data_IF_358093670275
#
_entry.id   IF_358093670275
#
_cell.length_a   1.000
_cell.length_b   1.000
_cell.length_c   1.000
_cell.angle_alpha   90.00
_cell.angle_beta   90.00
_cell.angle_gamma   90.00
#
_symmetry.space_group_name_H-M   'P 1'
#
loop_
_entity.id
_entity.type
_entity.pdbx_description
1 polymer ?
#
# COMPACT_ATOMS: atom_id res chain seq x y z
N UNK A 1 9.02 18.38 -34.97
CA UNK A 1 7.89 18.65 -35.23
C UNK A 1 7.02 18.06 -33.47
N UNK A 2 6.46 19.05 -33.19
CA UNK A 2 5.69 18.92 -31.40
C UNK A 2 4.62 18.09 -31.65
N UNK A 3 4.75 16.70 -31.03
CA UNK A 3 3.27 15.87 -31.21
C UNK A 3 2.38 16.47 -30.49
N UNK A 4 0.89 16.91 -30.79
CA UNK A 4 0.42 16.90 -29.68
C UNK A 4 -0.54 15.86 -28.83
N UNK A 5 -0.31 16.20 -27.35
CA UNK A 5 -0.21 15.52 -26.66
C UNK A 5 -1.82 16.22 -26.10
N UNK A 6 -2.45 15.27 -26.04
CA UNK A 6 -4.26 15.43 -25.59
C UNK A 6 -4.26 15.70 -23.84
N UNK A 7 -4.47 16.59 -23.86
CA UNK A 7 -4.77 17.40 -22.34
C UNK A 7 -5.84 16.61 -21.53
N UNK A 8 -5.36 15.78 -20.65
CA UNK A 8 -5.83 14.87 -19.71
C UNK A 8 -6.00 15.86 -18.62
N UNK A 9 -7.52 16.04 -18.44
CA UNK A 9 -8.16 16.15 -17.01
C UNK A 9 -7.87 15.85 -15.45
N UNK A 10 -7.33 17.05 -14.44
CA UNK A 10 -7.12 16.13 -13.39
C UNK A 10 -9.20 15.90 -12.31
N UNK A 11 -8.54 15.05 -11.79
CA UNK A 11 -9.99 14.65 -11.15
C UNK A 11 -10.54 15.58 -9.99
N UNK A 12 -9.91 16.47 -9.68
CA UNK A 12 -10.14 17.59 -9.15
C UNK A 12 -10.82 18.46 -10.19
N UNK A 13 -10.48 18.95 -11.59
CA UNK A 13 -11.24 19.81 -12.15
C UNK A 13 -11.60 18.78 -12.72
N UNK A 14 -12.29 17.58 -12.88
CA UNK A 14 -13.72 16.90 -13.61
C UNK A 14 -14.51 17.17 -12.58
N UNK A 15 -14.43 16.91 -11.70
CA UNK A 15 -15.58 16.96 -10.01
C UNK A 15 -16.39 18.57 -10.21
N UNK A 16 -15.58 19.27 -9.94
CA UNK A 16 -15.72 20.90 -10.63
C UNK A 16 -16.59 21.13 -11.78
N UNK A 17 -16.12 20.50 -12.95
CA UNK A 17 -16.53 20.78 -14.06
C UNK A 17 -18.00 19.96 -14.46
N UNK A 18 -18.18 18.72 -13.53
CA UNK A 18 -19.23 18.27 -13.53
C UNK A 18 -20.36 18.71 -12.62
N UNK A 19 -20.32 18.75 -11.70
CA UNK A 19 -21.06 19.78 -10.49
C UNK A 19 -21.51 20.60 -11.47
N UNK A 20 -21.07 21.83 -11.90
CA UNK A 20 -21.02 23.25 -13.07
C UNK A 20 -22.22 22.44 -14.25
N UNK A 21 -21.62 21.74 -15.25
CA UNK A 21 -22.53 20.71 -16.18
C UNK A 21 -24.32 20.60 -15.66
N UNK A 22 -24.25 19.75 -14.39
CA UNK A 22 -25.72 19.61 -13.62
C UNK A 22 -26.07 20.51 -13.31
N UNK A 23 -25.62 21.09 -13.09
CA UNK A 23 -26.22 22.41 -12.23
C UNK A 23 -26.92 23.48 -13.69
N UNK A 24 -26.32 23.44 -13.85
CA UNK A 24 -26.89 24.24 -15.51
C UNK A 24 -27.96 23.48 -16.48
N UNK A 25 -27.72 22.56 -16.65
CA UNK A 25 -28.78 20.93 -17.09
C UNK A 25 -29.84 21.44 -16.31
N UNK A 26 -29.70 21.09 -14.86
CA UNK A 26 -30.88 21.33 -13.84
C UNK A 26 -31.78 22.92 -14.02
N UNK A 27 -30.88 23.78 -14.11
CA UNK A 27 -31.46 25.66 -14.50
C UNK A 27 -32.50 25.49 -15.56
N UNK A 28 -31.59 24.71 -16.96
CA UNK A 28 -32.48 24.90 -18.25
C UNK A 28 -33.56 24.07 -18.25
N UNK A 29 -33.93 22.82 -17.51
CA UNK A 29 -35.07 22.00 -17.67
C UNK A 29 -36.06 22.60 -16.82
N UNK A 30 -35.66 23.76 -15.68
CA UNK A 30 -36.52 24.59 -14.88
C UNK A 30 -37.08 25.96 -15.47
N UNK A 31 -35.94 26.70 -16.81
CA UNK A 31 -36.85 27.78 -17.30
C UNK A 31 -38.34 27.11 -17.95
N UNK A 32 -38.94 28.29 -18.28
CA UNK A 32 -40.42 27.79 -18.42
C UNK A 32 -40.32 29.19 -20.00
N UNK A 33 -39.98 28.64 -21.02
CA UNK A 33 -39.51 29.36 -21.81
C UNK A 33 -40.43 29.16 -23.17
N UNK A 34 -41.16 29.96 -23.94
CA UNK A 34 -41.94 30.01 -24.99
C UNK A 34 -40.99 29.58 -25.99
N UNK A 35 -39.81 29.93 -26.30
CA UNK A 35 -39.03 29.19 -27.12
C UNK A 35 -38.35 27.53 -26.87
N UNK A 36 -39.16 26.49 -27.34
CA UNK A 36 -39.17 25.60 -26.33
C UNK A 36 -37.51 24.64 -27.44
N UNK A 37 -38.14 24.75 -28.74
CA UNK A 37 -37.19 24.18 -29.55
C UNK A 37 -35.07 25.13 -28.82
N UNK A 38 -35.13 26.17 -29.26
CA UNK A 38 -34.03 26.86 -28.14
C UNK A 38 -33.45 26.03 -27.04
N UNK A 39 -34.57 25.99 -25.98
CA UNK A 39 -34.28 25.62 -24.68
C UNK A 39 -34.03 23.57 -24.78
N UNK A 40 -33.93 23.05 -25.80
CA UNK A 40 -33.76 21.75 -26.23
C UNK A 40 -32.81 21.69 -26.83
N UNK A 41 -32.56 22.79 -27.61
CA UNK A 41 -30.75 22.80 -28.41
C UNK A 41 -29.89 22.82 -27.17
N UNK A 42 -30.56 23.96 -26.34
CA UNK A 42 -29.71 23.89 -24.98
C UNK A 42 -28.75 22.88 -24.09
N UNK A 43 -30.21 22.09 -24.05
CA UNK A 43 -30.08 20.58 -23.40
C UNK A 43 -29.09 19.92 -24.23
N UNK A 44 -29.41 19.44 -25.41
CA UNK A 44 -28.30 18.59 -26.17
C UNK A 44 -26.99 19.28 -26.44
N UNK A 45 -26.78 20.58 -25.97
CA UNK A 45 -25.43 20.77 -25.93
C UNK A 45 -24.55 20.88 -24.50
N UNK A 46 -25.54 20.58 -23.58
CA UNK A 46 -24.93 20.36 -22.61
C UNK A 46 -25.01 19.13 -22.19
N UNK A 47 -25.79 18.50 -22.49
CA UNK A 47 -25.39 16.32 -22.43
C UNK A 47 -24.40 16.32 -23.38
N UNK A 48 -23.71 16.78 -24.62
CA UNK A 48 -22.94 16.81 -25.52
C UNK A 48 -21.48 16.91 -24.69
N UNK A 49 -21.22 18.20 -24.17
CA UNK A 49 -20.25 18.83 -23.12
C UNK A 49 -20.00 17.73 -21.90
N UNK A 50 -21.51 17.46 -21.60
CA UNK A 50 -21.01 16.82 -20.33
C UNK A 50 -20.57 15.39 -20.57
N UNK A 51 -20.63 14.72 -21.52
CA UNK A 51 -20.27 13.43 -22.40
C UNK A 51 -18.77 13.62 -23.14
N UNK A 52 -18.73 14.93 -23.69
CA UNK A 52 -17.32 14.87 -23.79
C UNK A 52 -16.15 15.17 -22.49
N UNK A 53 -17.14 15.97 -21.20
CA UNK A 53 -16.19 15.75 -20.25
C UNK A 53 -16.09 14.15 -19.54
N UNK A 54 -16.55 13.29 -19.66
CA UNK A 54 -16.69 11.92 -19.25
C UNK A 54 -15.24 11.23 -20.26
N UNK A 55 -15.55 11.35 -21.46
CA UNK A 55 -14.57 11.21 -22.68
C UNK A 55 -13.26 11.45 -22.19
N UNK A 56 -12.62 12.77 -21.48
CA UNK A 56 -11.46 13.37 -21.45
C UNK A 56 -10.74 12.84 -20.05
N UNK A 57 -11.62 11.87 -19.25
CA UNK A 57 -11.59 11.61 -18.07
C UNK A 57 -11.27 10.10 -18.05
N UNK A 58 -12.24 9.34 -18.86
CA UNK A 58 -11.98 8.59 -19.03
C UNK A 58 -11.18 7.81 -20.30
N UNK A 59 -10.38 8.47 -21.60
CA UNK A 59 -9.81 7.84 -22.02
C UNK A 59 -10.72 6.68 -23.23
N UNK A 60 -11.48 7.25 -23.90
CA UNK A 60 -12.38 6.78 -24.69
C UNK A 60 -11.95 7.32 -26.31
N UNK A 61 -11.40 7.90 -26.78
CA UNK A 61 -10.88 7.75 -28.35
C UNK A 61 -11.85 6.05 -29.03
N UNK A 62 -12.78 6.35 -29.47
CA UNK A 62 -13.03 5.03 -31.36
C UNK A 62 -14.37 4.47 -30.86
N UNK A 63 -15.04 4.49 -30.56
CA UNK A 63 -16.24 3.78 -31.11
C UNK A 63 -17.59 4.12 -31.72
N UNK A 64 -17.44 5.27 -33.13
CA UNK A 64 -18.35 5.42 -34.15
C UNK A 64 -19.14 4.58 -34.39
N UNK A 65 -20.53 3.81 -33.92
CA UNK A 65 -21.46 3.33 -34.74
C UNK A 65 -21.48 1.60 -35.26
N UNK A 66 -22.12 0.96 -34.04
CA UNK A 66 -22.71 0.03 -35.28
C UNK A 66 -24.02 -0.40 -34.47
N UNK A 67 -25.24 0.23 -35.11
CA UNK A 67 -26.16 -0.12 -34.26
C UNK A 67 -26.80 -1.72 -34.88
N UNK A 68 -27.71 -1.78 -34.42
CA UNK A 68 -28.14 -3.52 -35.51
C UNK A 68 -27.22 -4.40 -35.55
N UNK A 69 -28.03 -6.12 -34.70
CA UNK A 69 -28.73 -6.88 -35.08
C UNK A 69 -29.37 -7.43 -33.83
N UNK A 70 -31.12 -7.60 -34.00
CA UNK A 70 -31.42 -8.94 -32.94
C UNK A 70 -30.89 -10.41 -32.69
N UNK A 71 -30.38 -11.28 -32.53
CA UNK A 71 -31.02 -12.31 -32.62
C UNK A 71 -31.94 -13.26 -31.50
N UNK A 72 -33.25 -12.64 -31.45
CA UNK A 72 -34.18 -13.08 -30.94
C UNK A 72 -34.00 -14.52 -31.87
N UNK A 73 -33.71 -15.79 -31.58
CA UNK A 73 -34.07 -16.58 -32.36
C UNK A 73 -35.31 -17.60 -31.55
N UNK A 74 -36.63 -17.52 -32.04
CA UNK A 74 -37.70 -18.14 -32.09
C UNK A 74 -37.71 -19.22 -31.78
N UNK A 75 -38.91 -19.97 -30.60
CA UNK A 75 -39.14 -20.94 -30.37
C UNK A 75 -40.08 -21.14 -29.36
N UNK A 76 -41.72 -20.66 -29.32
CA UNK A 76 -42.33 -21.17 -28.70
C UNK A 76 -43.59 -21.85 -28.80
N UNK A 77 -43.81 -22.51 -29.03
CA UNK A 77 -45.19 -23.73 -29.18
C UNK A 77 -46.37 -23.19 -28.27
N UNK A 78 -47.16 -22.89 -28.32
CA UNK A 78 -48.59 -22.98 -28.19
C UNK A 78 -49.67 -21.83 -27.06
N UNK A 79 -50.01 -21.07 -27.77
CA UNK A 79 -51.71 -21.40 -27.94
C UNK A 79 -52.49 -20.07 -28.26
N UNK A 80 -53.43 -20.29 -28.90
CA UNK A 80 -54.51 -19.21 -29.15
C UNK A 80 -54.82 -18.33 -28.48
N UNK A 81 -55.72 -16.83 -29.10
CA UNK A 81 -56.50 -17.21 -29.80
C UNK A 81 -56.89 -15.44 -30.23
N UNK A 82 -57.19 -15.11 -31.46
CA UNK A 82 -58.09 -13.89 -32.18
C UNK A 82 -58.23 -12.71 -31.18
N UNK A 83 -58.26 -11.50 -32.24
CA UNK A 83 -59.06 -10.72 -33.50
C UNK A 83 -60.03 -9.80 -32.50
N UNK A 84 -59.49 -8.34 -33.02
CA UNK A 84 -60.42 -7.55 -34.18
C UNK A 84 -60.04 -6.22 -33.95
N UNK A 85 -60.44 -5.56 -35.23
CA UNK A 85 -59.66 -4.63 -36.01
C UNK A 85 -60.49 -3.31 -35.58
N UNK A 86 -59.64 -1.88 -35.86
CA UNK A 86 -60.70 -0.55 -36.38
C UNK A 86 -60.19 0.67 -35.72
N UNK A 87 -59.07 1.22 -36.24
CA UNK A 87 -59.29 2.52 -36.69
C UNK A 87 -59.86 4.01 -35.75
N UNK A 88 -58.60 5.06 -35.89
CA UNK A 88 -58.49 6.12 -35.70
C UNK A 88 -58.29 6.93 -34.64
N UNK A 89 -57.83 7.15 -34.16
CA UNK A 89 -57.29 9.24 -34.22
C UNK A 89 -56.14 9.55 -33.59
N UNK A 90 -55.57 10.92 -34.16
CA UNK A 90 -54.27 11.24 -33.85
C UNK A 90 -53.53 11.43 -32.64
N UNK A 91 -52.20 10.93 -32.60
CA UNK A 91 -51.45 11.83 -31.37
C UNK A 91 -51.22 10.76 -30.28
N UNK A 92 -50.19 10.23 -30.34
CA UNK A 92 -49.43 9.80 -29.44
C UNK A 92 -47.71 9.39 -29.93
N UNK A 93 -46.90 10.28 -29.91
CA UNK A 93 -45.65 10.10 -30.19
C UNK A 93 -44.25 10.73 -28.93
N UNK A 94 -45.13 10.22 -27.57
CA UNK A 94 -44.22 10.45 -26.59
C UNK A 94 -44.61 9.69 -25.18
N UNK A 95 -44.41 8.38 -25.12
CA UNK A 95 -44.36 7.67 -24.20
C UNK A 95 -43.96 6.19 -24.50
N UNK A 96 -42.33 6.19 -24.22
CA UNK A 96 -41.69 5.37 -23.32
C UNK A 96 -40.29 5.57 -23.44
N UNK A 97 -39.84 6.63 -23.07
CA UNK A 97 -39.25 7.12 -22.81
C UNK A 97 -38.29 7.65 -20.87
N UNK A 98 -39.39 6.78 -20.03
CA UNK A 98 -39.35 7.51 -18.45
C UNK A 98 -39.53 6.50 -17.84
N UNK A 99 -38.66 5.39 -17.55
CA UNK A 99 -38.88 4.21 -16.58
C UNK A 99 -37.63 5.00 -15.52
N UNK A 100 -38.09 5.52 -14.74
CA UNK A 100 -37.31 5.71 -13.84
C UNK A 100 -37.05 4.74 -12.71
N UNK A 101 -35.77 4.27 -12.41
CA UNK A 101 -35.86 3.63 -11.24
C UNK A 101 -35.82 4.38 -10.28
N UNK A 102 -36.59 4.07 -9.58
CA UNK A 102 -36.43 4.86 -8.32
C UNK A 102 -35.53 3.87 -7.49
N UNK A 103 -34.83 4.73 -6.98
CA UNK A 103 -33.70 3.81 -6.44
C UNK A 103 -34.09 3.66 -5.31
N UNK A 104 -34.14 2.81 -5.01
CA UNK A 104 -34.76 1.97 -4.05
C UNK A 104 -34.03 2.25 -2.66
N UNK A 105 -35.01 2.91 -1.60
CA UNK A 105 -34.69 3.20 0.29
C UNK A 105 -33.42 2.64 0.67
N UNK A 106 -33.42 1.02 0.11
CA UNK A 106 -32.38 0.48 0.28
C UNK A 106 -30.56 1.36 -0.15
N UNK A 107 -30.74 0.91 -1.67
CA UNK A 107 -30.12 1.94 -1.85
C UNK A 107 -29.41 3.33 -1.28
N UNK A 108 -29.76 3.71 -1.59
CA UNK A 108 -29.83 5.77 -1.15
C UNK A 108 -29.35 5.53 0.56
N UNK A 109 -30.15 4.25 1.22
CA UNK A 109 -28.98 4.24 2.55
C UNK A 109 -28.08 3.48 2.97
N UNK A 110 -27.90 2.64 1.99
CA UNK A 110 -26.51 1.66 1.56
C UNK A 110 -25.12 3.14 1.41
N UNK A 111 -25.30 4.33 -0.05
CA UNK A 111 -24.83 4.93 -0.34
C UNK A 111 -24.33 6.28 0.60
N UNK A 112 -25.64 6.38 1.86
CA UNK A 112 -24.74 7.42 3.04
C UNK A 112 -24.29 6.87 4.09
N UNK A 113 -24.53 5.27 4.05
CA UNK A 113 -23.49 4.52 5.22
C UNK A 113 -21.84 4.47 4.24
N UNK A 114 -21.93 4.59 2.97
CA UNK A 114 -20.65 4.70 2.70
C UNK A 114 -19.87 5.84 2.40
N UNK A 115 -20.29 7.02 2.09
CA UNK A 115 -20.25 8.27 2.21
C UNK A 115 -19.58 8.58 4.18
N UNK A 116 -20.70 7.87 4.42
CA UNK A 116 -19.93 8.02 6.21
C UNK A 116 -18.94 7.26 6.60
N UNK A 117 -18.79 5.89 6.22
CA UNK A 117 -17.53 5.54 5.87
C UNK A 117 -16.70 6.54 5.92
N UNK A 118 -16.56 6.86 4.03
CA UNK A 118 -15.45 7.93 3.88
C UNK A 118 -14.95 8.97 4.38
N UNK A 119 -16.08 9.36 4.76
CA UNK A 119 -15.78 10.50 5.77
C UNK A 119 -15.19 10.16 7.17
N UNK A 120 -15.33 8.79 7.93
CA UNK A 120 -14.57 8.68 8.93
C UNK A 120 -13.53 8.05 8.81
N UNK A 121 -13.01 6.87 7.38
CA UNK A 121 -11.69 7.17 6.77
C UNK A 121 -10.59 8.43 6.82
N UNK A 122 -11.08 9.38 5.75
CA UNK A 122 -10.47 10.55 5.89
C UNK A 122 -10.29 11.46 7.36
N UNK A 123 -11.29 11.13 7.92
CA UNK A 123 -10.86 12.34 9.61
C UNK A 123 -9.89 11.24 10.13
N UNK A 124 -10.14 9.95 10.16
CA UNK A 124 -8.89 9.20 10.56
C UNK A 124 -7.61 9.23 9.67
N UNK A 125 -7.24 8.90 8.85
CA UNK A 125 -6.43 9.38 8.32
C UNK A 125 -5.45 10.75 9.02
N UNK A 126 -6.72 12.03 8.41
CA UNK A 126 -5.96 12.97 9.42
C UNK A 126 -5.69 13.45 10.64
N UNK A 127 -6.09 12.39 11.67
CA UNK A 127 -6.29 11.97 12.75
C UNK A 127 -4.58 11.62 12.79
N UNK A 128 -4.35 10.59 12.21
CA UNK A 128 -2.99 9.45 12.49
C UNK A 128 -2.15 10.24 12.18
N UNK A 129 -2.39 11.30 10.79
CA UNK A 129 -0.89 12.42 10.52
C UNK A 129 -0.83 13.05 11.45
N UNK A 130 -1.79 13.71 12.15
CA UNK A 130 -1.01 14.64 13.41
C UNK A 130 -0.70 13.64 14.53
N UNK A 131 -1.15 12.65 14.87
CA UNK A 131 -0.55 11.85 15.66
C UNK A 131 0.69 11.33 15.42
N UNK A 132 1.54 11.20 14.34
CA UNK A 132 2.68 11.01 13.32
C UNK A 132 3.04 12.07 14.05
N UNK A 133 3.04 12.95 13.35
CA UNK A 133 3.63 14.23 13.22
C UNK A 133 3.76 14.75 15.24
N UNK A 134 3.29 15.07 16.09
CA UNK A 134 3.54 15.30 17.07
C UNK A 134 4.23 14.16 17.64
N UNK A 135 4.04 12.78 17.59
CA UNK A 135 4.94 11.84 17.87
C UNK A 135 6.65 12.26 17.47
N UNK A 136 6.67 12.41 15.68
CA UNK A 136 8.06 12.65 15.31
C UNK A 136 8.56 13.65 16.38
N UNK A 137 7.67 14.95 16.75
CA UNK A 137 8.27 16.19 16.94
C UNK A 137 8.95 15.57 18.66
N UNK A 138 7.83 15.24 19.40
CA UNK A 138 8.52 14.44 20.43
C UNK A 138 9.61 13.90 21.07
N UNK A 139 9.86 12.71 19.68
CA UNK A 139 10.96 12.01 19.82
C UNK A 139 12.40 12.86 19.38
N UNK A 140 11.91 13.70 18.24
CA UNK A 140 13.63 14.89 18.17
C UNK A 140 13.65 15.65 19.12
N UNK A 141 12.76 16.16 19.95
CA UNK A 141 13.09 16.77 21.21
C UNK A 141 13.45 15.70 22.47
N UNK A 142 13.51 14.47 22.25
CA UNK A 142 14.12 13.69 23.50
C UNK A 142 15.31 13.67 22.63
N UNK A 143 15.68 13.26 21.44
CA UNK A 143 16.71 13.21 21.19
C UNK A 143 17.72 14.46 20.76
N UNK A 144 17.29 15.26 20.87
CA UNK A 144 18.23 16.65 21.29
C UNK A 144 18.66 16.77 22.55
N UNK A 145 18.07 16.30 23.59
CA UNK A 145 18.60 16.60 25.30
C UNK A 145 20.00 15.21 25.31
N UNK A 146 20.27 14.41 24.36
CA UNK A 146 21.16 13.38 23.68
C UNK A 146 22.14 13.83 23.05
N UNK A 147 22.12 15.06 22.25
CA UNK A 147 22.32 15.48 21.28
C UNK A 147 22.35 14.68 20.12
N UNK A 148 21.54 14.25 20.08
CA UNK A 148 20.98 13.57 18.51
C UNK A 148 19.63 13.94 17.74
N UNK A 149 19.71 13.33 16.80
CA UNK A 149 18.62 13.70 15.66
C UNK A 149 18.30 12.54 14.96
N UNK A 150 17.14 12.39 14.42
CA UNK A 150 16.69 11.59 14.03
C UNK A 150 16.91 11.63 12.16
N UNK A 151 17.52 10.18 11.42
CA UNK A 151 18.01 10.29 10.10
C UNK A 151 16.53 9.47 9.34
N UNK A 152 15.88 10.15 8.48
CA UNK A 152 15.29 9.74 7.98
C UNK A 152 15.44 8.66 6.64
N UNK A 153 14.99 7.12 6.81
CA UNK A 153 14.33 5.94 6.03
C UNK A 153 13.57 6.08 5.59
N UNK A 154 13.38 5.22 4.58
CA UNK A 154 11.81 4.87 3.14
C UNK A 154 11.38 4.21 3.89
N UNK A 155 9.85 4.39 3.86
CA UNK A 155 8.84 3.51 4.12
C UNK A 155 8.01 2.33 3.56
N UNK A 156 9.37 1.71 3.01
CA UNK A 156 9.02 0.62 2.03
C UNK A 156 9.19 -0.98 2.54
N UNK A 157 8.89 -1.13 3.80
CA UNK A 157 9.26 -2.34 4.57
C UNK A 157 10.49 -2.86 5.01
N UNK A 158 11.57 -2.17 4.37
CA UNK A 158 12.92 -2.33 4.91
C UNK A 158 13.26 -1.63 5.99
N UNK A 159 12.50 -1.08 6.48
CA UNK A 159 13.01 0.80 7.40
C UNK A 159 14.00 0.14 8.32
N UNK A 160 13.50 -0.90 9.37
CA UNK A 160 14.50 -1.56 9.98
C UNK A 160 16.02 -2.15 9.90
N UNK A 161 16.00 -2.50 8.42
CA UNK A 161 17.34 -3.41 7.98
C UNK A 161 18.33 -1.74 8.05
N UNK A 162 17.36 -0.87 7.15
CA UNK A 162 17.62 -0.08 6.04
C UNK A 162 18.82 0.98 7.39
N UNK A 163 17.89 1.22 9.00
CA UNK A 163 18.09 1.63 9.82
C UNK A 163 19.33 1.41 10.39
N UNK A 164 19.48 0.26 10.58
CA UNK A 164 20.79 -0.39 11.03
C UNK A 164 22.56 -0.31 9.87
N UNK A 165 21.77 -0.62 8.25
CA UNK A 165 22.67 -0.26 7.69
C UNK A 165 23.33 1.01 7.47
N UNK A 166 22.51 1.81 7.28
CA UNK A 166 22.73 3.23 7.85
C UNK A 166 23.77 3.40 8.90
N UNK A 167 23.46 3.10 10.38
CA UNK A 167 24.24 3.30 11.43
C UNK A 167 25.74 2.52 11.51
N UNK A 168 25.99 1.29 10.66
CA UNK A 168 27.09 0.59 9.95
C UNK A 168 27.96 1.42 9.07
N UNK A 169 27.48 2.05 8.56
CA UNK A 169 28.24 3.05 7.08
C UNK A 169 28.64 3.99 8.42
N UNK A 170 27.92 4.86 8.76
CA UNK A 170 28.43 5.57 9.62
C UNK A 170 29.70 5.08 10.95
N UNK A 171 29.38 4.08 11.72
CA UNK A 171 30.68 4.06 12.65
C UNK A 171 31.16 2.91 12.35
N UNK A 172 31.64 1.93 11.01
CA UNK A 172 32.38 1.24 10.54
C UNK A 172 33.24 2.00 9.49
N UNK A 173 34.40 2.26 9.78
CA UNK A 173 35.31 3.24 8.98
C UNK A 173 36.73 1.74 8.77
N UNK A 174 36.77 1.38 9.41
CA UNK A 174 37.88 0.04 9.22
C UNK A 174 36.69 -1.16 9.24
N UNK A 175 37.61 -2.04 7.79
CA UNK A 175 36.69 -3.33 7.91
C UNK A 175 38.01 -4.44 7.32
N UNK A 176 37.60 -5.47 7.93
CA UNK A 176 38.80 -6.87 8.11
C UNK A 176 37.86 -7.43 6.77
N UNK A 177 36.38 -7.81 6.11
CA UNK A 177 35.76 -8.45 5.48
C UNK A 177 35.17 -7.91 4.55
N UNK A 178 34.94 -8.06 3.49
CA UNK A 178 34.31 -7.54 2.09
C UNK A 178 33.23 -8.92 1.56
N UNK A 179 32.39 -8.38 0.47
CA UNK A 179 30.72 -9.27 -0.13
C UNK A 179 31.73 -10.44 -0.44
N UNK A 180 32.93 -10.74 -0.37
CA UNK A 180 34.33 -12.07 -1.51
C UNK A 180 33.96 -13.18 -0.40
N UNK A 181 34.22 -12.79 0.61
CA UNK A 181 33.92 -13.55 2.34
C UNK A 181 32.58 -13.44 2.46
N UNK A 182 31.90 -13.24 2.14
CA UNK A 182 30.29 -13.20 2.72
C UNK A 182 29.89 -14.80 1.51
N UNK A 183 30.18 -14.39 0.11
CA UNK A 183 30.34 -15.27 -0.94
C UNK A 183 30.92 -16.60 -0.51
N UNK A 184 32.31 -16.33 -0.11
CA UNK A 184 33.09 -17.56 0.28
C UNK A 184 32.09 -18.44 1.49
N UNK A 185 32.05 -17.79 2.45
CA UNK A 185 31.25 -18.70 3.42
C UNK A 185 29.33 -19.03 2.70
N UNK A 186 28.91 -18.38 2.40
CA UNK A 186 27.91 -19.59 1.55
C UNK A 186 27.91 -20.44 0.55
N UNK A 187 29.19 -20.45 -0.04
CA UNK A 187 29.73 -20.76 -0.90
C UNK A 187 28.98 -20.81 -2.29
N UNK A 188 28.71 -19.59 -2.89
CA UNK A 188 27.50 -19.00 -3.50
C UNK A 188 28.82 -18.11 -4.27
N UNK A 189 27.97 -17.96 -5.37
CA UNK A 189 28.99 -16.99 -6.61
C UNK A 189 28.26 -15.48 -6.53
N UNK A 190 27.16 -15.79 -6.32
CA UNK A 190 25.91 -14.63 -6.20
C UNK A 190 24.85 -14.68 -4.98
N UNK A 191 24.26 -13.75 -4.38
CA UNK A 191 22.90 -14.06 -3.88
C UNK A 191 21.85 -12.96 -4.20
N UNK A 192 20.51 -13.44 -3.56
CA UNK A 192 18.90 -13.52 -4.19
C UNK A 192 18.25 -13.98 -3.17
N UNK A 193 17.36 -13.47 -2.98
CA UNK A 193 16.62 -14.15 -1.43
C UNK A 193 15.78 -14.77 -2.63
N UNK A 194 15.76 -14.84 -3.98
CA UNK A 194 14.14 -15.44 -4.50
C UNK A 194 15.13 -16.53 -4.84
N UNK A 195 16.24 -16.76 -4.47
CA UNK A 195 17.04 -17.93 -5.17
C UNK A 195 17.41 -18.89 -3.98
N UNK A 196 17.89 -18.23 -2.54
CA UNK A 196 18.01 -18.93 -1.57
C UNK A 196 17.18 -19.87 -1.32
N UNK A 197 17.83 -21.17 -0.60
CA UNK A 197 17.20 -22.32 0.03
C UNK A 197 17.39 -21.88 1.08
N UNK A 198 16.45 -21.33 2.26
CA UNK A 198 16.96 -21.84 3.74
C UNK A 198 16.82 -22.93 4.63
N UNK A 199 16.17 -23.84 3.80
CA UNK A 199 16.43 -25.43 4.12
C UNK A 199 17.91 -26.11 4.48
N UNK A 200 19.11 -25.23 3.13
CA UNK A 200 20.05 -25.37 3.66
C UNK A 200 20.81 -25.19 5.03
N UNK A 201 20.32 -24.25 6.02
CA UNK A 201 20.53 -23.45 6.43
C UNK A 201 20.33 -24.08 8.37
N UNK A 202 19.51 -24.52 8.06
CA UNK A 202 18.87 -25.53 9.40
C UNK A 202 19.79 -26.08 9.88
N UNK A 203 20.73 -27.07 9.17
CA UNK A 203 21.35 -27.72 9.86
C UNK A 203 23.02 -27.64 9.70
N UNK A 204 23.23 -26.53 9.50
CA UNK A 204 24.26 -25.81 8.86
C UNK A 204 24.79 -25.47 10.30
N UNK A 205 25.12 -26.10 11.25
CA UNK A 205 25.97 -25.99 12.65
C UNK A 205 26.99 -24.78 12.53
N UNK A 206 27.65 -24.46 11.56
CA UNK A 206 28.96 -23.44 11.36
C UNK A 206 28.57 -22.12 10.23
N UNK A 207 27.75 -21.78 10.80
CA UNK A 207 27.42 -20.55 9.85
C UNK A 207 28.17 -19.51 10.94
N UNK A 208 29.04 -18.88 10.53
CA UNK A 208 30.32 -17.84 10.94
C UNK A 208 29.36 -17.12 11.20
N UNK A 209 28.98 -16.33 11.87
CA UNK A 209 28.30 -15.05 12.17
C UNK A 209 29.36 -13.54 12.44
N UNK A 210 30.55 -14.12 12.83
CA UNK A 210 32.03 -13.77 13.65
C UNK A 210 32.46 -12.67 12.41
N UNK A 211 32.43 -12.60 11.48
CA UNK A 211 32.43 -12.06 9.85
C UNK A 211 32.17 -10.93 9.64
N UNK A 212 30.68 -11.01 10.65
CA UNK A 212 29.91 -9.35 9.92
C UNK A 212 29.48 -8.31 10.92
N UNK A 213 30.58 -8.49 12.12
CA UNK A 213 31.15 -7.74 13.16
C UNK A 213 31.60 -6.46 12.51
N UNK A 214 32.76 -7.04 11.43
CA UNK A 214 33.92 -6.04 11.33
C UNK A 214 33.82 -6.01 9.21
N UNK A 215 32.56 -6.54 8.46
CA UNK A 215 32.11 -6.65 6.86
C UNK A 215 32.22 -4.95 7.04
N UNK A 216 32.48 -5.04 5.61
CA UNK A 216 32.37 -3.65 5.20
C UNK A 216 30.62 -3.50 4.51
N UNK A 217 30.37 -2.24 5.56
CA UNK A 217 28.69 -1.79 5.48
C UNK A 217 28.31 -1.43 4.38
N UNK A 218 29.23 -1.08 2.85
CA UNK A 218 28.72 -0.76 1.86
C UNK A 218 28.40 -2.05 0.96
N UNK A 219 29.02 -3.18 1.13
CA UNK A 219 28.71 -4.71 0.84
C UNK A 219 27.39 -5.16 1.60
N UNK A 220 27.19 -4.94 2.56
CA UNK A 220 25.91 -5.29 3.28
C UNK A 220 24.48 -4.14 2.74
N UNK A 221 23.64 -5.25 2.07
CA UNK A 221 22.25 -5.24 1.65
C UNK A 221 21.00 -5.55 2.80
N UNK A 222 19.97 -4.71 3.02
CA UNK A 222 18.74 -5.01 3.11
C UNK A 222 18.43 -6.93 3.21
N UNK A 223 18.50 -7.41 1.95
CA UNK A 223 18.73 -8.74 1.61
C UNK A 223 19.49 -9.32 2.05
N UNK A 224 20.93 -9.19 2.07
CA UNK A 224 21.85 -10.11 3.43
C UNK A 224 21.25 -9.77 4.99
N UNK A 225 21.09 -8.88 5.08
CA UNK A 225 20.57 -8.97 6.55
C UNK A 225 19.30 -9.96 7.23
N UNK A 226 18.52 -9.45 6.12
CA UNK A 226 17.22 -10.22 6.19
C UNK A 226 17.42 -11.86 6.07
N UNK A 227 18.65 -12.18 4.87
CA UNK A 227 19.07 -13.37 4.91
C UNK A 227 19.61 -13.84 6.75
N UNK A 228 20.34 -13.02 7.03
CA UNK A 228 21.24 -13.35 8.50
C UNK A 228 20.59 -13.59 9.00
N UNK A 229 19.75 -12.77 9.47
CA UNK A 229 18.34 -12.57 10.52
C UNK A 229 17.82 -13.69 10.37
N UNK A 230 17.42 -14.19 9.45
CA UNK A 230 16.18 -15.83 9.20
C UNK A 230 17.32 -16.75 9.74
N UNK A 231 18.70 -16.64 8.94
CA UNK A 231 20.07 -18.47 9.05
C UNK A 231 20.22 -18.47 10.75
N UNK A 232 20.28 -16.82 11.75
CA UNK A 232 20.56 -16.80 12.95
C UNK A 232 19.39 -17.21 13.95
N UNK A 233 18.18 -16.85 13.67
CA UNK A 233 16.50 -17.28 14.53
C UNK A 233 16.52 -18.61 14.20
N UNK A 234 16.79 -19.44 12.46
CA UNK A 234 16.50 -21.34 12.66
C UNK A 234 17.88 -21.91 13.62
N UNK A 235 18.77 -21.22 13.37
CA UNK A 235 20.33 -21.78 14.12
C UNK A 235 20.28 -21.83 15.93
N UNK A 236 19.32 -20.50 16.29
CA UNK A 236 19.60 -20.52 17.65
C UNK A 236 18.01 -20.33 18.30
N UNK A 237 17.18 -21.47 17.77
CA UNK A 237 16.00 -21.62 18.43
C UNK A 237 15.83 -21.41 19.93
N UNK A 238 16.26 -21.70 20.60
CA UNK A 238 16.11 -21.97 22.24
C UNK A 238 15.65 -20.24 22.34
N UNK A 239 16.95 -19.35 21.95
CA UNK A 239 16.70 -18.10 22.26
C UNK A 239 15.35 -17.67 21.68
N UNK A 240 14.61 -17.99 20.73
CA UNK A 240 13.52 -17.01 20.38
C UNK A 240 11.91 -18.23 20.70
N UNK A 241 11.97 -19.48 20.83
CA UNK A 241 10.82 -20.02 21.34
C UNK A 241 10.35 -19.87 22.55
N UNK A 242 9.99 -18.28 22.64
CA UNK A 242 9.19 -17.36 23.55
C UNK A 242 8.37 -16.73 23.18
N UNK A 243 8.72 -16.05 21.84
CA UNK A 243 8.11 -15.20 21.13
C UNK A 243 7.78 -15.56 19.79
N UNK A 244 8.09 -16.77 19.36
CA UNK A 244 7.26 -17.72 17.54
C UNK A 244 6.38 -18.17 18.32
N UNK A 245 5.33 -18.13 18.69
CA UNK A 245 4.39 -19.05 19.16
C UNK A 245 4.49 -20.45 18.20
N UNK A 246 4.95 -21.89 18.30
CA UNK A 246 4.18 -22.60 18.10
C UNK A 246 2.55 -23.59 18.37
N UNK A 247 1.95 -23.22 17.59
CA UNK A 247 0.05 -23.42 18.00
C UNK A 247 0.10 -25.24 17.80
N UNK A 248 0.41 -25.35 19.86
CA UNK A 248 0.39 -26.76 20.12
C UNK A 248 -1.22 -27.19 19.77
N UNK A 249 -0.99 -28.11 18.43
CA UNK A 249 -2.12 -28.47 18.18
C UNK A 249 -1.96 -29.63 16.94
N UNK A 250 -3.12 -30.35 16.24
CA UNK A 250 -2.69 -31.39 15.64
C UNK A 250 -2.08 -31.26 13.85
N UNK A 251 -1.14 -30.05 13.88
CA UNK A 251 -0.77 -29.49 13.23
C UNK A 251 0.97 -29.47 13.21
N UNK A 252 1.39 -30.53 13.88
CA UNK A 252 3.51 -30.72 14.51
C UNK A 252 3.88 -31.01 13.08
N UNK A 253 3.76 -30.98 12.27
CA UNK A 253 4.02 -31.19 11.10
C UNK A 253 4.63 -29.75 10.38
N UNK A 254 4.05 -28.56 10.65
CA UNK A 254 4.31 -27.19 10.26
C UNK A 254 5.76 -27.07 11.49
N UNK A 255 6.43 -26.37 10.84
CA UNK A 255 7.70 -26.01 11.14
C UNK A 255 7.92 -24.37 11.32
N UNK A 256 6.64 -24.07 12.44
CA UNK A 256 6.41 -22.88 12.42
C UNK A 256 7.60 -21.93 12.84
N UNK A 257 8.97 -22.48 13.20
CA UNK A 257 10.20 -21.24 12.76
C UNK A 257 10.39 -21.25 11.42
N UNK A 258 10.67 -22.31 10.85
CA UNK A 258 10.92 -22.24 9.68
C UNK A 258 9.97 -21.19 8.47
N UNK A 259 8.96 -21.26 8.59
CA UNK A 259 7.59 -20.50 8.19
C UNK A 259 8.23 -18.47 8.83
N UNK A 260 8.45 -18.60 9.86
CA UNK A 260 8.82 -17.51 10.44
C UNK A 260 10.22 -16.79 9.84
N UNK A 261 10.73 -17.88 9.41
CA UNK A 261 12.15 -17.50 9.12
C UNK A 261 12.33 -17.17 7.47
N UNK A 262 10.98 -17.50 6.83
CA UNK A 262 10.74 -17.52 4.96
C UNK A 262 9.86 -16.15 5.02
N UNK A 263 8.98 -15.86 6.41
CA UNK A 263 8.25 -14.47 5.82
C UNK A 263 9.60 -13.54 6.16
N UNK A 264 10.27 -13.70 6.90
CA UNK A 264 11.48 -12.42 6.98
C UNK A 264 11.74 -12.05 5.60
N UNK A 265 12.41 -12.84 4.76
CA UNK A 265 13.08 -12.94 3.23
C UNK A 265 11.66 -12.62 2.37
N UNK A 266 10.59 -12.51 2.71
CA UNK A 266 9.91 -12.08 1.97
C UNK A 266 9.26 -10.78 2.34
N UNK A 267 10.33 -9.76 3.08
CA UNK A 267 9.58 -8.32 3.19
C UNK A 267 9.00 -8.49 4.80
N UNK A 268 8.34 -9.37 5.55
CA UNK A 268 8.05 -9.13 7.12
C UNK A 268 8.69 -7.91 7.68
N UNK A 269 7.68 -7.35 7.90
CA UNK A 269 8.16 -5.89 9.08
C UNK A 269 8.85 -6.52 10.43
N UNK A 270 10.21 -6.00 10.73
CA UNK A 270 10.97 -6.00 11.66
C UNK A 270 10.26 -5.70 13.27
N UNK A 271 10.67 -6.58 13.93
CA UNK A 271 9.82 -6.82 15.72
C UNK A 271 11.41 -6.94 16.42
N UNK A 272 11.21 -7.15 17.38
CA UNK A 272 12.18 -7.12 18.51
C UNK A 272 12.95 -8.85 18.60
N UNK A 273 12.24 -9.47 17.64
CA UNK A 273 13.10 -10.95 17.50
C UNK A 273 14.14 -10.40 16.67
N UNK A 274 13.85 -9.67 15.15
CA UNK A 274 14.17 -9.50 14.30
C UNK A 274 16.07 -8.48 15.08
N UNK A 275 15.66 -7.54 15.77
CA UNK A 275 16.71 -6.36 16.35
C UNK A 275 17.33 -7.38 17.42
N UNK A 276 16.95 -8.60 18.39
CA UNK A 276 17.99 -9.29 18.66
C UNK A 276 18.52 -10.27 18.20
N UNK A 277 18.58 -10.78 17.51
CA UNK A 277 19.04 -11.53 16.18
C UNK A 277 20.11 -10.54 15.77
N UNK A 278 19.89 -9.83 15.24
CA UNK A 278 21.11 -8.42 14.50
C UNK A 278 22.31 -8.01 15.23
N UNK A 279 21.41 -7.93 16.72
CA UNK A 279 22.41 -7.09 17.61
C UNK A 279 23.64 -8.42 17.76
N UNK A 280 22.88 -9.77 18.17
CA UNK A 280 24.32 -10.56 17.85
C UNK A 280 25.17 -11.32 16.93
N UNK A 281 24.42 -11.16 15.94
CA UNK A 281 24.82 -11.40 14.54
C UNK A 281 25.84 -10.16 14.04
N UNK A 282 25.74 -8.93 15.11
CA UNK A 282 26.83 -7.75 14.27
C UNK A 282 27.85 -7.32 15.94
N UNK A 283 27.20 -8.32 16.85
CA UNK A 283 27.99 -8.21 17.82
C UNK A 283 28.06 -6.46 18.71
N UNK A 284 26.85 -6.03 18.95
CA UNK A 284 26.78 -4.32 18.63
C UNK A 284 25.33 -4.22 19.73
N UNK A 285 25.41 -3.27 20.78
CA UNK A 285 24.43 -3.24 21.01
C UNK A 285 23.31 -2.32 20.43
N UNK A 286 22.10 -2.70 20.36
CA UNK A 286 20.99 -1.94 19.61
C UNK A 286 20.21 -0.99 20.52
N UNK A 287 19.84 -0.22 20.78
CA UNK A 287 19.06 1.00 21.46
C UNK A 287 18.15 1.67 20.38
N UNK A 288 16.86 1.27 20.92
CA UNK A 288 16.03 1.39 20.22
C UNK A 288 14.73 2.60 20.96
N UNK A 289 15.05 3.70 20.77
CA UNK A 289 14.32 5.30 21.03
C UNK A 289 12.95 5.21 21.07
N UNK A 290 11.74 5.19 21.33
CA UNK A 290 10.60 5.36 21.56
C UNK A 290 9.80 6.49 22.42
N UNK A 291 8.95 7.05 21.61
CA UNK A 291 8.25 8.31 22.76
C UNK A 291 7.88 7.80 24.00
N UNK A 292 7.74 6.65 24.09
CA UNK A 292 7.03 5.65 25.68
C UNK A 292 8.28 5.79 26.67
N UNK A 293 9.45 5.12 25.88
CA UNK A 293 10.89 3.95 26.86
C UNK A 293 11.81 3.75 25.47
N UNK A 294 12.51 3.71 26.08
CA UNK A 294 13.51 3.18 25.57
C UNK A 294 14.45 2.22 25.85
N UNK A 295 14.49 0.92 24.58
CA UNK A 295 14.68 -0.27 25.03
C UNK A 295 16.17 -0.89 24.52
N UNK A 296 17.15 -1.60 24.57
CA UNK A 296 18.32 -2.01 24.69
C UNK A 296 18.15 -3.56 24.05
N UNK A 297 18.99 -4.22 23.17
CA UNK A 297 19.39 -5.10 23.07
C UNK A 297 20.89 -5.23 22.95
N UNK A 298 21.33 -6.96 23.50
CA UNK A 298 22.76 -6.85 23.52
C UNK A 298 23.82 -5.90 24.36
N UNK A 299 23.45 -5.49 25.35
CA UNK A 299 23.88 -4.98 26.59
C UNK A 299 25.23 -5.46 26.79
N UNK A 300 25.84 -6.77 26.41
CA UNK A 300 27.22 -6.98 26.71
C UNK A 300 27.91 -6.36 25.90
N UNK A 301 27.70 -5.98 24.63
CA UNK A 301 28.68 -5.17 23.18
C UNK A 301 28.76 -3.93 23.46
N UNK A 302 30.02 -3.53 23.59
CA UNK A 302 30.91 -2.39 23.78
C UNK A 302 30.13 -1.52 22.46
N UNK A 303 29.89 -1.59 20.90
CA UNK A 303 30.01 -0.82 20.21
C UNK A 303 28.25 -0.97 20.14
N UNK A 304 27.46 0.36 20.00
CA UNK A 304 26.10 0.48 20.12
C UNK A 304 25.83 1.42 18.51
N UNK A 305 24.03 1.14 18.36
CA UNK A 305 23.73 1.39 17.23
C UNK A 305 22.36 2.34 17.75
N UNK A 306 22.74 3.14 17.49
CA UNK A 306 21.00 3.94 17.32
C UNK A 306 20.24 4.26 16.41
N UNK A 307 19.01 3.40 16.62
CA UNK A 307 17.99 3.60 15.65
C UNK A 307 16.30 4.54 16.64
N UNK A 308 15.19 4.22 15.54
CA UNK A 308 14.04 5.26 16.76
C UNK A 308 12.80 4.73 15.99
N UNK A 309 11.67 4.33 16.61
CA UNK A 309 10.59 3.59 16.62
C UNK A 309 9.45 4.70 16.48
N UNK A 310 8.53 4.71 15.13
CA UNK A 310 7.18 5.27 15.39
C UNK A 310 6.16 4.34 15.19
N UNK A 311 5.05 4.51 16.31
CA UNK A 311 4.22 4.05 15.88
C UNK A 311 3.18 4.43 14.70
N UNK A 312 3.18 5.84 14.89
CA UNK A 312 1.87 6.30 14.04
C UNK A 312 2.13 7.90 12.80
N UNK A 313 3.58 7.15 12.67
CA UNK A 313 4.64 8.20 11.46
C UNK A 313 3.48 8.32 10.21
N UNK A 314 3.65 6.84 10.02
CA UNK A 314 3.12 6.79 9.03
C UNK A 314 1.82 5.58 8.15
N UNK A 315 0.92 6.30 7.73
CA UNK A 315 -0.56 5.17 7.75
C UNK A 315 -0.26 3.60 7.40
N UNK A 316 0.68 3.74 6.77
CA UNK A 316 0.96 2.04 6.67
C UNK A 316 1.60 1.16 7.63
N UNK A 317 1.50 2.02 8.72
CA UNK A 317 2.42 1.30 10.26
C UNK A 317 3.28 1.95 10.68
N UNK A 318 3.66 1.00 11.60
CA UNK A 318 4.89 1.46 12.47
C UNK A 318 6.38 1.53 11.47
N UNK A 319 7.12 2.18 11.77
CA UNK A 319 8.51 2.49 11.41
C UNK A 319 9.59 2.43 11.87
N UNK A 320 10.78 2.61 11.60
CA UNK A 320 12.34 2.67 12.32
C UNK A 320 12.84 3.65 11.45
N UNK A 321 13.39 4.61 12.06
CA UNK A 321 14.01 5.47 11.38
C UNK A 321 15.54 5.13 12.06
N UNK A 322 16.99 6.17 11.31
CA UNK A 322 17.78 5.92 12.23
C UNK A 322 18.66 7.29 12.68
N UNK A 323 19.16 7.13 13.95
CA UNK A 323 19.42 8.14 15.36
C UNK A 323 21.11 8.59 14.78
N UNK A 324 21.19 9.94 14.95
CA UNK A 324 22.72 10.36 14.36
C UNK A 324 22.42 11.65 15.60
N UNK A 325 24.02 11.20 15.64
CA UNK A 325 24.62 12.90 16.03
C UNK A 325 24.82 13.97 15.92
N UNK A 326 24.16 15.14 16.34
CA UNK A 326 23.85 16.12 16.05
C UNK A 326 25.16 17.40 15.71
#
# INVERSE_FOLDING_TARGET
>A
MRGEEGERISYHEYKQKLKKITEEIKKEKKKKTIHKNKQNENLIKLEEELNRLNALYNNEEGSKGDNIFNRNEAGNDGERENLDEGNISNGAFTENLYLYSEISKKTLKNRKKMQKREMEEERNDRTRNKEGEIEYINLVEMLKKLNKTIYSIAADGNCLYESILHQLRQKIINYKYDKNHFFHLMNEDEFSLDTIDLRKYQNKKNFDFSIFQDMNPHDLTCEILRFLTSVYILQNRDLFVHFIYDEEGDNAHVDTFFNYCQEITRGMYGSEIEITALSNILQKKITVYDVNMNISYGENYAEELFICFHHKLYALGKHYNSVVDL
#
